data_IF_852708434393
#
_entry.id   IF_852708434393
#
_cell.length_a   1.000
_cell.length_b   1.000
_cell.length_c   1.000
_cell.angle_alpha   90.00
_cell.angle_beta   90.00
_cell.angle_gamma   90.00
#
_symmetry.space_group_name_H-M   'P 1'
#
loop_
_entity.id
_entity.type
_entity.pdbx_description
1 polymer ?
#
# COMPACT_ATOMS: atom_id res chain seq x y z
N UNK A 1 -0.61 -43.56 -10.50
CA UNK A 1 -1.26 -42.20 -10.32
C UNK A 1 -0.81 -41.69 -11.76
N UNK A 2 -1.73 -41.08 -12.61
CA UNK A 2 -1.54 -40.61 -14.00
C UNK A 2 -0.81 -39.38 -14.18
N UNK A 3 0.12 -38.94 -14.47
CA UNK A 3 1.02 -37.47 -14.30
C UNK A 3 0.31 -36.73 -15.27
N UNK A 4 -0.17 -36.70 -16.31
CA UNK A 4 -1.18 -35.65 -16.20
C UNK A 4 -2.33 -34.89 -15.15
N UNK A 5 -3.19 -35.66 -14.09
CA UNK A 5 -3.29 -34.90 -12.74
C UNK A 5 -2.35 -34.70 -11.53
N UNK A 6 -1.90 -35.27 -11.91
CA UNK A 6 -0.34 -34.62 -10.85
C UNK A 6 0.04 -33.25 -11.18
N UNK A 7 0.15 -33.06 -12.72
CA UNK A 7 0.98 -32.13 -13.05
C UNK A 7 -0.43 -30.42 -13.34
N UNK A 8 -1.60 -31.35 -13.41
CA UNK A 8 -2.81 -30.40 -13.45
C UNK A 8 -2.74 -30.02 -11.98
N UNK A 9 -2.78 -30.72 -10.83
CA UNK A 9 -2.79 -30.12 -9.63
C UNK A 9 -1.87 -29.31 -9.22
N UNK A 10 -0.37 -29.66 -9.61
CA UNK A 10 0.44 -28.95 -9.36
C UNK A 10 0.33 -27.31 -9.73
N UNK A 11 -0.20 -27.00 -11.46
CA UNK A 11 -0.64 -26.03 -11.56
C UNK A 11 -1.58 -24.95 -11.13
N UNK A 12 -2.63 -25.93 -10.56
CA UNK A 12 -3.55 -25.33 -9.69
C UNK A 12 -3.37 -24.37 -8.34
N UNK A 13 -2.59 -25.54 -8.12
CA UNK A 13 -1.95 -24.88 -6.87
C UNK A 13 -0.82 -23.82 -6.68
N UNK A 14 0.11 -23.69 -7.63
CA UNK A 14 1.09 -22.85 -8.40
C UNK A 14 -0.13 -21.18 -8.42
N UNK A 15 -1.27 -21.59 -9.48
CA UNK A 15 -2.36 -19.98 -9.60
C UNK A 15 -2.69 -19.79 -8.20
N UNK A 16 -3.03 -20.33 -7.53
CA UNK A 16 -3.55 -20.12 -6.20
C UNK A 16 -2.80 -19.41 -5.23
N UNK A 17 -1.42 -20.20 -5.55
CA UNK A 17 -0.40 -19.28 -4.42
C UNK A 17 0.18 -17.55 -5.15
N UNK A 18 0.11 -18.02 -6.16
CA UNK A 18 0.71 -16.94 -7.43
C UNK A 18 -0.46 -16.19 -6.30
N UNK A 19 -1.80 -15.97 -6.46
CA UNK A 19 -2.79 -14.98 -6.29
C UNK A 19 -3.12 -14.47 -5.29
N UNK A 20 -2.65 -15.43 -3.74
CA UNK A 20 -2.76 -15.42 -2.52
C UNK A 20 -1.53 -14.78 -2.02
N UNK A 21 -0.36 -14.70 -3.13
CA UNK A 21 0.97 -13.35 -2.70
C UNK A 21 0.82 -12.04 -3.24
N UNK A 22 -0.09 -12.29 -4.66
CA UNK A 22 -0.39 -10.63 -4.89
C UNK A 22 -1.41 -10.07 -3.80
N UNK A 23 -2.18 -10.98 -3.64
CA UNK A 23 -3.46 -10.29 -2.92
C UNK A 23 -2.14 -9.49 -1.39
N UNK A 24 -1.95 -10.42 -0.80
CA UNK A 24 -0.59 -10.05 0.53
C UNK A 24 0.25 -8.98 0.52
N UNK A 25 0.61 -9.10 -0.76
CA UNK A 25 1.26 -8.01 -0.87
C UNK A 25 0.22 -6.26 -1.13
N UNK A 26 -0.87 -6.39 -1.99
CA UNK A 26 -1.46 -5.36 -2.21
C UNK A 26 -1.99 -4.79 -0.54
N UNK A 27 -2.22 -6.16 0.61
CA UNK A 27 -2.79 -5.79 1.54
C UNK A 27 -2.01 -5.04 2.64
N UNK A 28 -0.54 -5.65 2.27
CA UNK A 28 0.77 -5.06 2.75
C UNK A 28 0.51 -3.42 2.64
N UNK A 29 0.53 -3.21 1.29
CA UNK A 29 0.46 -1.96 1.04
C UNK A 29 0.07 -0.97 1.88
N UNK A 30 -1.71 -1.33 1.57
CA UNK A 30 -2.76 -0.79 2.20
C UNK A 30 -2.86 -0.45 3.94
N UNK A 31 -2.12 -1.52 4.55
CA UNK A 31 -1.93 -1.44 5.67
C UNK A 31 -1.23 -0.59 6.20
N UNK A 32 -0.09 -0.45 5.36
CA UNK A 32 1.19 0.37 5.49
C UNK A 32 0.73 2.35 5.12
N UNK A 33 -0.03 2.35 4.72
CA UNK A 33 -0.65 3.66 4.08
C UNK A 33 -2.36 3.80 5.23
N UNK A 34 -2.39 2.86 5.75
CA UNK A 34 -2.97 3.13 7.50
C UNK A 34 -2.28 4.01 8.20
N UNK A 35 -2.57 5.40 8.73
CA UNK A 35 -1.75 6.17 9.48
C UNK A 35 -2.45 6.79 10.89
N UNK A 36 -2.00 6.00 11.88
CA UNK A 36 -2.77 6.90 13.14
C UNK A 36 -1.77 7.96 13.30
N UNK A 37 -2.52 9.08 13.74
CA UNK A 37 -2.09 10.15 14.32
C UNK A 37 -3.26 10.98 15.65
N UNK A 38 -2.50 11.28 16.20
CA UNK A 38 -3.22 12.04 17.48
C UNK A 38 -4.30 11.51 17.11
N UNK A 39 -4.80 10.56 17.70
CA UNK A 39 -6.03 9.20 17.79
C UNK A 39 -6.94 9.38 17.11
N UNK A 40 -6.91 10.14 15.51
CA UNK A 40 -7.46 9.70 14.66
C UNK A 40 -6.85 8.67 13.52
N UNK A 41 -7.85 8.20 12.84
CA UNK A 41 -7.15 7.54 11.76
C UNK A 41 -7.37 7.71 9.87
N UNK A 42 -5.97 8.12 9.69
CA UNK A 42 -6.17 8.58 7.92
C UNK A 42 -5.46 7.06 7.06
N UNK A 43 -5.92 7.42 5.95
CA UNK A 43 -5.88 6.54 4.72
C UNK A 43 -4.81 7.70 3.86
N UNK A 44 -4.01 7.29 3.92
CA UNK A 44 -3.12 7.82 3.17
C UNK A 44 -2.93 7.43 1.55
N UNK A 45 -3.52 8.78 0.72
CA UNK A 45 -4.31 8.60 -0.71
C UNK A 45 -3.48 9.74 -0.93
N UNK A 46 -3.59 10.11 -2.50
CA UNK A 46 -3.44 10.95 -3.12
C UNK A 46 -4.39 12.22 -3.21
N UNK A 47 -5.28 12.46 -2.49
CA UNK A 47 -6.37 13.00 -2.36
C UNK A 47 -5.89 13.32 -0.67
N UNK A 48 -5.79 13.08 0.03
CA UNK A 48 -5.22 13.06 1.54
C UNK A 48 -4.48 13.96 0.84
N UNK A 49 -3.39 13.41 0.39
CA UNK A 49 -1.80 14.25 0.06
C UNK A 49 -2.19 15.76 -0.47
N UNK A 50 -2.54 15.76 -1.53
CA UNK A 50 -3.03 16.89 -2.16
C UNK A 50 -3.81 18.09 -1.24
N UNK A 51 -4.78 17.73 -0.13
CA UNK A 51 -5.41 18.29 0.22
C UNK A 51 -4.87 19.08 1.43
N UNK A 52 -3.55 18.55 2.18
CA UNK A 52 -2.91 18.64 3.28
C UNK A 52 -2.02 19.98 2.15
N UNK A 53 -1.32 19.70 0.96
CA UNK A 53 -0.34 19.89 0.64
C UNK A 53 -0.62 21.82 -0.05
N UNK A 54 -1.62 21.74 -0.01
CA UNK A 54 -2.25 22.90 -0.32
C UNK A 54 -2.52 23.99 0.53
N UNK A 55 -2.78 23.57 1.73
CA UNK A 55 -2.86 24.47 3.13
C UNK A 55 -1.40 24.39 3.35
N UNK A 56 -0.70 23.91 3.56
CA UNK A 56 1.12 23.80 3.43
C UNK A 56 1.54 24.59 2.82
N UNK A 57 1.13 24.90 1.33
CA UNK A 57 1.74 26.12 0.36
C UNK A 57 1.12 27.48 0.81
N UNK A 58 -0.35 27.43 1.11
CA UNK A 58 -1.30 28.64 2.02
C UNK A 58 -0.04 29.14 2.99
N UNK A 59 0.91 28.57 3.70
CA UNK A 59 1.94 28.43 4.87
C UNK A 59 0.52 28.38 6.02
N UNK A 60 -0.43 27.23 6.03
CA UNK A 60 -0.88 27.06 7.17
C UNK A 60 0.08 26.22 8.51
N UNK A 61 0.19 26.70 9.22
CA UNK A 61 1.17 25.87 10.09
C UNK A 61 0.29 24.64 11.32
N UNK A 62 -1.47 24.73 11.51
CA UNK A 62 -2.33 24.41 12.20
C UNK A 62 -3.47 23.97 10.74
N UNK A 63 -4.24 22.86 11.40
CA UNK A 63 -5.45 22.69 10.80
C UNK A 63 -6.22 21.41 11.46
N UNK A 64 -7.56 21.97 11.78
CA UNK A 64 -8.30 20.48 12.26
C UNK A 64 -8.96 19.93 10.50
N UNK A 65 -8.95 18.68 10.81
CA UNK A 65 -9.19 17.70 9.99
C UNK A 65 -9.90 16.71 10.13
N UNK A 66 -11.04 16.30 9.10
CA UNK A 66 -11.89 14.97 9.71
C UNK A 66 -10.70 13.54 9.33
N UNK A 67 -10.92 13.22 10.06
CA UNK A 67 -9.97 11.19 9.69
C UNK A 67 -11.33 10.64 9.28
N UNK A 68 -11.12 9.09 9.05
CA UNK A 68 -11.88 8.48 8.25
C UNK A 68 -12.65 8.29 8.50
N UNK A 69 -13.24 8.42 9.89
CA UNK A 69 -14.09 8.14 10.95
C UNK A 69 -15.14 9.43 11.15
N UNK A 70 -14.65 10.59 10.39
CA UNK A 70 -15.32 12.03 10.62
C UNK A 70 -14.95 12.43 11.62
N UNK A 71 -14.04 12.39 12.65
CA UNK A 71 -13.36 12.28 14.22
C UNK A 71 -12.76 13.50 13.44
N UNK A 72 -13.07 15.17 14.05
CA UNK A 72 -12.12 16.40 14.08
C UNK A 72 -10.97 15.33 14.62
N UNK A 73 -9.86 16.22 14.23
CA UNK A 73 -8.40 15.83 14.26
C UNK A 73 -7.16 17.05 14.39
N UNK A 74 -7.10 17.38 15.82
CA UNK A 74 -6.11 18.70 15.40
C UNK A 74 -4.82 18.27 15.01
N UNK A 75 -4.38 18.91 14.32
CA UNK A 75 -3.27 18.91 13.69
C UNK A 75 -2.45 20.10 13.91
N UNK A 76 -1.77 19.99 14.70
CA UNK A 76 -0.75 21.15 15.20
C UNK A 76 0.47 21.39 14.31
N UNK A 77 0.84 20.53 13.80
CA UNK A 77 2.12 20.64 12.88
C UNK A 77 1.89 20.45 11.50
N UNK A 78 1.18 21.06 10.65
CA UNK A 78 0.88 20.53 9.48
C UNK A 78 1.74 20.11 7.99
N UNK A 79 3.22 20.78 8.40
CA UNK A 79 4.40 20.69 7.35
C UNK A 79 5.00 19.43 8.09
N UNK A 80 5.22 18.88 9.14
CA UNK A 80 5.45 17.51 9.65
C UNK A 80 4.58 16.81 9.17
N UNK A 81 3.23 16.79 9.38
CA UNK A 81 2.38 15.61 9.44
C UNK A 81 2.41 15.43 7.44
N UNK A 82 2.64 16.48 6.79
CA UNK A 82 2.56 16.35 5.25
C UNK A 82 3.46 15.68 5.12
N UNK A 83 5.40 16.25 5.46
CA UNK A 83 6.14 15.08 5.42
C UNK A 83 6.07 13.79 5.67
N UNK A 84 5.43 13.63 6.38
CA UNK A 84 4.97 11.96 7.18
C UNK A 84 4.23 11.53 6.14
N UNK A 85 2.87 11.73 6.03
CA UNK A 85 2.33 11.10 4.90
C UNK A 85 3.02 11.05 3.27
N UNK A 86 3.70 12.44 3.12
CA UNK A 86 4.17 11.88 1.52
C UNK A 86 5.57 10.65 1.75
N UNK A 87 6.39 10.85 2.95
CA UNK A 87 7.51 9.62 2.91
C UNK A 87 6.65 8.31 3.26
N UNK A 88 5.58 7.82 3.82
CA UNK A 88 5.49 6.85 3.91
C UNK A 88 4.43 6.86 2.77
N UNK A 89 4.13 7.14 1.90
CA UNK A 89 3.34 6.92 0.75
C UNK A 89 4.59 6.65 -0.40
N UNK A 90 5.50 7.14 -0.17
CA UNK A 90 7.05 6.99 -1.44
C UNK A 90 7.29 5.75 -1.10
N UNK A 91 7.56 5.53 0.38
CA UNK A 91 8.14 4.41 0.53
C UNK A 91 7.27 3.20 0.44
N UNK A 92 5.93 3.06 0.63
CA UNK A 92 5.11 2.00 0.92
C UNK A 92 4.85 1.21 -0.77
N UNK A 93 4.10 2.56 -1.86
CA UNK A 93 4.03 2.32 -2.97
C UNK A 93 5.02 1.43 -3.67
N UNK A 94 6.65 2.44 -3.72
CA UNK A 94 7.48 1.49 -4.38
C UNK A 94 7.99 0.79 -3.93
N UNK A 95 7.66 -0.02 -2.24
CA UNK A 95 7.89 -1.13 -2.07
C UNK A 95 6.78 -1.90 -2.53
N UNK A 96 5.86 -1.78 -2.61
CA UNK A 96 4.88 -2.39 -3.31
C UNK A 96 5.51 -2.95 -4.83
N UNK A 97 5.67 -1.82 -5.53
CA UNK A 97 6.51 -2.21 -7.09
C UNK A 97 7.16 -2.71 -7.18
N UNK A 98 8.39 -2.60 -6.39
CA UNK A 98 9.50 -3.28 -6.01
C UNK A 98 9.03 -5.21 -5.90
N UNK A 99 7.94 -5.34 -5.21
CA UNK A 99 7.85 -6.62 -4.66
C UNK A 99 6.80 -7.53 -5.95
N UNK A 100 5.89 -6.72 -6.21
CA UNK A 100 5.53 -7.03 -7.76
C UNK A 100 6.07 -7.44 -8.66
N UNK A 101 7.67 -6.53 -9.33
CA UNK A 101 8.41 -6.94 -10.18
C UNK A 101 8.85 -8.52 -9.65
N UNK A 102 9.72 -7.85 -8.84
CA UNK A 102 10.00 -9.57 -7.94
C UNK A 102 9.44 -10.77 -8.17
N UNK A 103 8.03 -10.76 -7.88
CA UNK A 103 6.85 -11.83 -8.48
C UNK A 103 6.61 -12.46 -9.47
N UNK A 104 7.01 -10.91 -10.90
CA UNK A 104 6.58 -10.96 -11.71
C UNK A 104 8.00 -11.40 -12.62
N UNK A 105 8.62 -11.51 -12.15
CA UNK A 105 10.32 -11.98 -12.62
C UNK A 105 10.02 -13.22 -11.92
N UNK A 106 10.06 -13.76 -10.50
CA UNK A 106 9.62 -15.80 -10.57
C UNK A 106 9.16 -16.42 -10.70
N UNK A 107 7.99 -15.46 -11.77
CA UNK A 107 6.97 -16.40 -12.49
C UNK A 107 7.59 -16.83 -14.31
N UNK A 108 8.32 -15.67 -14.48
CA UNK A 108 8.82 -15.73 -15.56
C UNK A 108 10.24 -17.20 -15.48
N UNK A 109 11.05 -17.22 -14.28
CA UNK A 109 12.14 -17.96 -13.99
C UNK A 109 11.33 -19.81 -14.24
N UNK A 110 10.33 -19.36 -13.32
CA UNK A 110 9.35 -21.03 -13.27
C UNK A 110 9.01 -21.51 -14.64
N UNK A 111 8.51 -20.54 -15.58
CA UNK A 111 8.28 -21.04 -17.30
C UNK A 111 9.19 -21.18 -17.99
N UNK A 112 10.79 -21.30 -17.48
CA UNK A 112 11.66 -21.67 -18.11
C UNK A 112 12.38 -22.88 -18.07
N UNK A 113 11.55 -23.69 -16.53
CA UNK A 113 11.84 -24.43 -15.64
C UNK A 113 10.95 -25.41 -15.90
N UNK A 114 9.84 -25.31 -15.91
CA UNK A 114 8.80 -26.36 -16.51
C UNK A 114 8.72 -26.20 -18.37
#
# INVERSE_FOLDING_TARGET
MDTRIEKALEFANYRTTLANQKQKLKEQCEASLNFAHNGGLFVINETLISFIGNFVKEDKKSMVVLDTNKTPVDIENLEDFYNKICTRWFESVNEYHRQEQELANKRKVNKLVE
#
